data_IF_210026268305
#
_entry.id   IF_210026268305
#
_cell.length_a   1.000
_cell.length_b   1.000
_cell.length_c   1.000
_cell.angle_alpha   90.00
_cell.angle_beta   90.00
_cell.angle_gamma   90.00
#
_symmetry.space_group_name_H-M   'P 1'
#
loop_
_entity.id
_entity.type
_entity.pdbx_description
1 polymer ?
#
# COMPACT_ATOMS: atom_id res chain seq x y z
N UNK A 1 -11.58 0.95 33.64
CA UNK A 1 -9.77 0.75 33.74
C UNK A 1 -9.24 -0.03 32.70
N UNK A 2 -8.70 0.37 31.76
CA UNK A 2 -7.77 -0.22 31.22
C UNK A 2 -6.54 -0.84 31.83
N UNK A 3 -6.59 -2.23 31.91
CA UNK A 3 -5.36 -2.74 32.36
C UNK A 3 -4.27 -2.37 31.61
N UNK A 4 -3.00 -1.91 31.89
CA UNK A 4 -2.25 -1.07 31.50
C UNK A 4 -1.25 -2.80 31.00
N UNK A 5 -1.65 -3.40 30.41
CA UNK A 5 -0.44 -4.48 30.28
C UNK A 5 1.16 -4.11 29.46
N UNK A 6 1.79 -3.87 30.30
CA UNK A 6 3.22 -3.58 29.88
C UNK A 6 3.48 -4.61 29.18
N UNK A 7 4.27 -3.55 27.46
CA UNK A 7 4.36 -4.59 26.28
C UNK A 7 5.66 -5.51 26.90
N UNK A 8 5.85 -6.81 26.59
CA UNK A 8 6.55 -8.06 26.41
C UNK A 8 8.12 -7.54 26.20
N UNK A 9 7.93 -6.65 25.37
CA UNK A 9 9.33 -6.07 24.64
C UNK A 9 9.37 -4.57 24.69
N UNK A 10 9.95 -3.80 25.05
CA UNK A 10 10.09 -2.65 25.42
C UNK A 10 11.38 -1.83 24.97
N UNK A 11 12.67 -2.62 24.50
CA UNK A 11 13.63 -2.35 23.83
C UNK A 11 13.54 -2.13 22.18
N UNK A 12 13.58 -1.15 21.72
CA UNK A 12 13.38 -0.36 20.68
C UNK A 12 13.71 -0.86 19.45
N UNK A 13 15.70 -1.04 19.75
CA UNK A 13 16.39 -1.93 19.08
C UNK A 13 15.99 -3.88 18.61
N UNK A 14 15.30 -4.11 19.81
CA UNK A 14 15.20 -5.86 19.95
C UNK A 14 13.81 -5.70 19.28
N UNK A 15 12.96 -4.71 19.34
CA UNK A 15 11.15 -4.63 18.35
C UNK A 15 11.98 -4.74 17.12
N UNK A 16 12.48 -3.65 16.67
CA UNK A 16 12.95 -3.39 15.62
C UNK A 16 13.66 -4.70 14.43
N UNK A 17 14.53 -5.67 15.19
CA UNK A 17 15.29 -6.51 15.05
C UNK A 17 14.21 -7.74 15.11
N UNK A 18 13.24 -7.71 15.63
CA UNK A 18 12.16 -8.86 15.69
C UNK A 18 11.24 -8.87 14.57
N UNK A 19 11.13 -7.01 13.87
CA UNK A 19 10.39 -6.33 12.73
C UNK A 19 11.33 -7.16 11.58
N UNK A 20 12.73 -6.77 11.08
CA UNK A 20 13.47 -6.67 11.07
C UNK A 20 13.59 -8.84 10.52
N UNK A 21 13.24 -9.38 11.02
CA UNK A 21 13.49 -10.88 11.29
C UNK A 21 12.02 -11.46 10.37
N UNK A 22 10.94 -10.89 10.92
CA UNK A 22 9.62 -11.12 10.11
C UNK A 22 9.82 -11.10 8.96
N UNK A 23 10.02 -9.63 8.53
CA UNK A 23 10.42 -9.26 6.71
C UNK A 23 11.28 -10.07 6.43
N UNK A 24 12.64 -10.29 6.79
CA UNK A 24 13.40 -11.31 5.90
C UNK A 24 12.76 -12.64 6.10
N UNK A 25 12.19 -13.26 6.63
CA UNK A 25 11.20 -14.04 6.94
C UNK A 25 10.40 -14.33 5.61
N UNK A 26 9.54 -13.47 5.69
CA UNK A 26 8.74 -13.57 4.95
C UNK A 26 9.20 -13.28 3.20
N UNK A 27 9.56 -12.19 2.74
CA UNK A 27 10.66 -12.61 2.08
C UNK A 27 10.94 -13.71 1.51
N UNK A 28 12.11 -14.22 2.16
CA UNK A 28 12.59 -15.82 1.92
C UNK A 28 11.96 -16.63 1.51
N UNK A 29 10.57 -17.06 2.27
CA UNK A 29 9.31 -18.05 2.10
C UNK A 29 9.25 -17.88 0.73
N UNK A 30 8.17 -16.49 0.36
CA UNK A 30 7.88 -15.46 -0.67
C UNK A 30 8.47 -16.38 -2.00
N UNK A 31 9.94 -16.16 -1.74
CA UNK A 31 10.94 -16.43 -2.99
C UNK A 31 11.36 -17.62 -3.05
N UNK A 32 10.94 -18.49 -2.02
CA UNK A 32 11.30 -20.09 -2.14
C UNK A 32 10.42 -20.85 -3.18
N UNK A 33 11.46 -21.96 -3.85
CA UNK A 33 10.79 -22.85 -4.85
C UNK A 33 9.50 -23.81 -4.81
N UNK A 34 10.25 -23.78 -3.00
CA UNK A 34 9.18 -25.18 -2.39
C UNK A 34 7.36 -24.98 -2.88
N UNK A 35 6.73 -26.19 -3.20
CA UNK A 35 5.61 -26.28 -4.09
C UNK A 35 4.36 -25.80 -3.19
N UNK A 36 4.43 -26.03 -1.46
CA UNK A 36 3.92 -25.09 -0.78
C UNK A 36 3.48 -24.03 -0.41
N UNK A 37 5.04 -23.31 -0.37
CA UNK A 37 5.14 -22.06 -0.28
C UNK A 37 4.41 -21.15 -1.34
N UNK A 38 4.56 -21.91 -3.04
CA UNK A 38 4.15 -21.13 -4.06
C UNK A 38 2.58 -21.26 -4.23
N UNK A 39 2.19 -22.12 -3.07
CA UNK A 39 0.72 -22.36 -3.30
C UNK A 39 0.28 -21.18 -2.07
N UNK A 40 0.68 -21.52 -1.20
CA UNK A 40 0.36 -20.17 -0.09
C UNK A 40 0.46 -18.84 -0.07
N UNK A 41 1.60 -18.45 -0.94
CA UNK A 41 1.62 -16.83 -1.11
C UNK A 41 0.79 -16.24 -2.85
N UNK A 42 0.25 -17.80 -3.33
CA UNK A 42 -0.89 -17.80 -4.39
C UNK A 42 -2.03 -17.02 -4.08
N UNK A 43 -2.20 -17.60 -2.75
CA UNK A 43 -3.75 -17.12 -2.25
C UNK A 43 -3.44 -15.96 -1.06
N UNK A 44 -2.06 -15.56 -0.47
CA UNK A 44 -1.66 -15.19 0.66
C UNK A 44 -0.64 -14.12 0.03
N UNK A 45 -0.56 -12.85 -0.43
CA UNK A 45 0.37 -11.98 -1.05
C UNK A 45 1.18 -11.38 0.73
N UNK A 46 2.76 -11.88 -0.23
CA UNK A 46 3.87 -11.17 0.72
C UNK A 46 3.60 -9.83 1.53
N UNK A 47 2.84 -9.00 0.64
CA UNK A 47 2.65 -7.37 1.56
C UNK A 47 1.51 -7.45 2.37
N UNK A 48 0.95 -8.70 2.04
CA UNK A 48 -0.16 -8.64 3.32
C UNK A 48 0.28 -9.55 4.46
N UNK A 49 1.11 -10.18 4.81
CA UNK A 49 1.61 -10.50 5.82
C UNK A 49 2.68 -9.89 6.46
N UNK A 50 3.27 -8.98 5.93
CA UNK A 50 3.90 -7.92 6.19
C UNK A 50 3.74 -7.15 7.11
N UNK A 51 2.16 -6.41 6.99
CA UNK A 51 1.37 -5.48 7.41
C UNK A 51 0.69 -6.72 8.95
N UNK A 52 0.05 -7.76 8.41
CA UNK A 52 -0.39 -8.71 9.32
C UNK A 52 0.14 -9.80 10.52
N UNK A 53 1.71 -9.63 10.33
CA UNK A 53 2.29 -10.39 11.81
C UNK A 53 2.78 -9.65 12.64
N UNK A 54 3.25 -7.91 12.38
CA UNK A 54 3.47 -7.02 13.08
C UNK A 54 2.52 -6.77 14.05
N UNK A 55 1.02 -6.77 13.01
CA UNK A 55 -0.47 -6.31 13.52
C UNK A 55 -0.70 -6.94 15.14
N UNK A 56 -0.42 -8.28 14.81
CA UNK A 56 -0.55 -9.25 15.79
C UNK A 56 0.34 -9.17 17.21
N UNK A 57 1.88 -8.87 16.84
CA UNK A 57 2.75 -8.74 17.88
C UNK A 57 1.88 -7.69 18.78
N UNK A 58 1.39 -6.35 18.25
CA UNK A 58 1.10 -5.30 19.25
C UNK A 58 -0.63 -5.61 19.82
N UNK A 59 -1.13 -6.56 18.97
CA UNK A 59 -2.43 -6.51 19.38
C UNK A 59 -2.64 -7.86 20.85
N UNK A 60 -1.66 -8.58 20.67
CA UNK A 60 -1.03 -9.59 21.55
C UNK A 60 -0.23 -9.18 22.95
N UNK A 61 -0.26 -7.61 22.42
CA UNK A 61 1.03 -6.71 23.79
C UNK A 61 2.51 -7.48 23.53
N UNK A 62 2.94 -8.26 22.55
CA UNK A 62 4.40 -8.67 22.46
C UNK A 62 5.37 -7.47 22.38
N UNK A 63 4.54 -6.39 21.52
CA UNK A 63 4.97 -4.79 21.05
C UNK A 63 4.07 -3.76 21.30
N UNK A 64 4.52 -2.71 22.05
CA UNK A 64 3.65 -0.94 22.23
C UNK A 64 4.03 -0.41 20.93
N UNK A 65 3.42 -0.42 19.62
CA UNK A 65 3.77 0.38 18.41
C UNK A 65 3.09 2.01 18.67
N UNK A 66 2.62 2.24 20.19
CA UNK A 66 2.45 3.58 20.44
C UNK A 66 3.39 4.06 21.40
N UNK A 67 4.28 3.25 22.32
CA UNK A 67 4.93 3.73 22.78
C UNK A 67 6.65 3.50 22.51
N UNK A 68 7.15 2.73 21.14
CA UNK A 68 7.78 2.71 20.92
C UNK A 68 8.56 3.49 19.88
N UNK A 69 9.57 3.70 19.75
CA UNK A 69 10.35 4.56 18.97
C UNK A 69 10.62 4.39 17.59
N UNK A 70 10.49 2.98 17.51
CA UNK A 70 10.08 2.76 15.73
C UNK A 70 10.00 2.97 15.02
N UNK A 71 8.37 3.83 15.19
CA UNK A 71 7.20 4.53 14.24
C UNK A 71 8.51 5.56 13.81
N UNK A 72 9.23 6.56 14.91
CA UNK A 72 10.02 7.70 14.65
C UNK A 72 11.20 7.19 13.68
N UNK A 73 11.92 6.49 13.52
CA UNK A 73 13.08 5.67 13.41
C UNK A 73 12.61 5.56 11.72
N UNK A 74 11.80 4.82 11.85
CA UNK A 74 11.41 4.28 10.25
C UNK A 74 11.43 5.49 9.25
N UNK A 75 9.74 6.20 9.73
CA UNK A 75 9.57 7.40 8.93
C UNK A 75 10.32 8.49 8.66
N UNK A 76 10.90 8.56 9.56
CA UNK A 76 12.39 10.00 9.71
C UNK A 76 13.52 9.34 9.50
N UNK A 77 14.22 8.16 9.24
CA UNK A 77 15.84 7.69 8.62
C UNK A 77 15.34 6.70 7.60
N UNK A 78 14.37 5.85 7.69
CA UNK A 78 14.21 4.57 6.94
C UNK A 78 13.52 4.43 5.93
N UNK A 79 12.69 5.22 5.99
CA UNK A 79 11.34 6.04 4.43
C UNK A 79 12.04 6.83 3.85
N UNK A 80 12.94 7.79 4.22
CA UNK A 80 13.54 8.66 3.36
C UNK A 80 14.53 8.19 2.80
N UNK A 81 15.28 7.61 2.79
CA UNK A 81 16.76 6.91 2.98
C UNK A 81 15.88 5.92 1.60
N UNK A 82 15.24 5.29 1.94
CA UNK A 82 14.64 3.95 1.10
C UNK A 82 13.99 4.90 -0.43
N UNK A 83 13.10 6.21 0.14
CA UNK A 83 12.82 6.92 -1.38
C UNK A 83 14.24 7.31 -2.40
N UNK A 84 14.88 7.79 -1.76
CA UNK A 84 16.17 8.14 -2.41
C UNK A 84 16.77 6.68 -2.94
N UNK A 85 16.63 5.77 -2.58
CA UNK A 85 17.55 4.39 -3.58
C UNK A 85 16.48 4.13 -3.97
N UNK A 86 15.47 4.01 -3.72
CA UNK A 86 14.18 3.77 -5.06
C UNK A 86 14.44 4.90 -5.71
N UNK A 87 14.11 6.39 -6.10
CA UNK A 87 14.60 7.07 -7.49
C UNK A 87 15.61 6.67 -7.76
N UNK A 88 16.80 6.62 -6.98
CA UNK A 88 18.30 6.38 -8.35
C UNK A 88 18.43 5.09 -8.79
N UNK A 89 17.19 4.15 -8.19
CA UNK A 89 17.13 2.63 -9.05
C UNK A 89 15.89 2.74 -10.20
N UNK A 90 15.16 3.89 -9.74
CA UNK A 90 14.51 4.36 -11.33
C UNK A 90 14.94 4.58 -12.86
N UNK A 91 14.92 4.08 -13.43
CA UNK A 91 15.17 4.10 -14.97
C UNK A 91 14.02 5.37 -15.70
N UNK A 92 15.06 6.19 -15.33
CA UNK A 92 13.91 7.67 -16.14
C UNK A 92 13.84 7.26 -17.94
N UNK A 93 14.80 7.00 -18.48
CA UNK A 93 15.09 6.84 -20.55
C UNK A 93 14.07 5.68 -20.43
N UNK A 94 14.11 4.48 -19.34
CA UNK A 94 12.97 3.51 -19.76
C UNK A 94 11.31 3.92 -19.56
N UNK A 95 11.26 4.81 -18.69
CA UNK A 95 10.17 5.46 -18.37
C UNK A 95 9.74 6.46 -19.57
N UNK A 96 10.58 7.06 -20.09
CA UNK A 96 10.89 8.36 -21.09
C UNK A 96 10.37 7.42 -22.32
N UNK A 97 10.73 6.01 -22.63
CA UNK A 97 10.97 5.22 -24.01
C UNK A 97 9.18 4.66 -23.50
N UNK A 98 8.86 4.80 -22.74
CA UNK A 98 7.23 4.09 -23.04
C UNK A 98 6.33 5.28 -23.92
N UNK A 99 6.84 6.38 -23.80
CA UNK A 99 6.42 7.43 -24.27
C UNK A 99 4.58 7.65 -24.16
N UNK A 100 3.97 8.41 -25.37
CA UNK A 100 2.72 8.73 -25.07
C UNK A 100 1.66 7.44 -24.16
N UNK A 101 1.90 6.23 -24.44
CA UNK A 101 1.24 5.05 -23.46
C UNK A 101 0.90 5.24 -22.51
N UNK A 102 2.27 5.94 -21.51
CA UNK A 102 2.21 5.77 -20.41
C UNK A 102 1.66 7.16 -19.41
N UNK A 103 1.41 8.16 -20.63
CA UNK A 103 0.71 9.59 -20.28
C UNK A 103 -0.87 9.08 -20.55
N UNK A 104 -1.15 8.69 -21.56
CA UNK A 104 -2.63 7.62 -21.60
C UNK A 104 -3.08 6.93 -20.56
N UNK A 105 -2.46 6.04 -20.65
CA UNK A 105 -2.37 5.06 -19.56
C UNK A 105 -2.89 6.21 -18.21
N UNK A 106 -1.93 7.05 -17.39
CA UNK A 106 -2.56 7.71 -16.18
C UNK A 106 -3.21 8.76 -16.69
N UNK A 107 -3.44 9.14 -17.80
CA UNK A 107 -4.82 10.37 -18.03
C UNK A 107 -6.20 9.69 -17.69
N UNK A 108 -5.91 8.59 -18.89
CA UNK A 108 -7.34 7.37 -18.61
C UNK A 108 -8.14 7.34 -17.12
N UNK A 109 -6.94 6.56 -16.17
CA UNK A 109 -6.86 6.27 -14.99
C UNK A 109 -7.24 7.59 -14.28
N UNK A 110 -6.78 8.04 -14.32
CA UNK A 110 -7.20 10.13 -14.02
C UNK A 110 -8.62 10.17 -13.93
N UNK A 111 -8.80 10.46 -15.29
CA UNK A 111 -10.29 10.67 -16.06
C UNK A 111 -11.04 9.54 -15.18
N UNK A 112 -11.08 8.28 -15.15
CA UNK A 112 -11.84 7.10 -14.48
C UNK A 112 -11.88 7.43 -12.83
N UNK A 113 -11.30 7.68 -12.57
CA UNK A 113 -11.36 8.32 -10.65
C UNK A 113 -11.65 9.59 -10.65
N UNK A 114 -12.02 10.66 -11.48
CA UNK A 114 -12.04 11.82 -11.55
C UNK A 114 -14.11 12.02 -11.66
N UNK A 115 -14.25 10.66 -12.59
CA UNK A 115 -15.65 10.57 -13.28
C UNK A 115 -16.40 9.61 -12.61
N UNK A 116 -15.88 8.64 -11.96
CA UNK A 116 -16.14 7.28 -10.87
C UNK A 116 -17.03 7.88 -9.80
N UNK A 117 -15.93 8.69 -9.09
CA UNK A 117 -16.33 9.15 -7.60
C UNK A 117 -17.56 9.95 -7.62
N UNK A 118 -17.56 10.97 -8.07
CA UNK A 118 -18.76 11.96 -8.40
C UNK A 118 -20.27 10.63 -9.03
N UNK A 119 -19.40 9.67 -9.89
CA UNK A 119 -21.05 9.08 -10.75
C UNK A 119 -21.63 7.96 -9.79
N UNK A 120 -20.08 7.54 -8.68
CA UNK A 120 -20.71 6.28 -7.48
C UNK A 120 -21.56 6.98 -6.36
N UNK A 121 -21.20 8.36 -6.28
CA UNK A 121 -22.39 8.77 -5.26
C UNK A 121 -24.04 9.20 -6.25
N UNK A 122 -23.62 9.51 -6.86
CA UNK A 122 -25.01 9.52 -8.28
C UNK A 122 -26.08 8.28 -8.03
N UNK A 123 -24.49 7.45 -8.01
CA UNK A 123 -26.04 6.23 -8.11
C UNK A 123 -26.38 5.77 -6.98
N UNK A 124 -25.33 5.89 -6.29
CA UNK A 124 -26.15 5.45 -4.67
C UNK A 124 -27.23 6.29 -4.02
N UNK A 125 -26.99 7.63 -4.28
CA UNK A 125 -28.37 8.65 -4.08
C UNK A 125 -29.31 8.59 -5.44
N UNK A 126 -29.38 7.78 -5.92
CA UNK A 126 -30.80 6.93 -6.36
C UNK A 126 -31.67 6.06 -6.07
N UNK A 127 -30.80 5.12 -4.91
CA UNK A 127 -30.95 3.36 -4.50
C UNK A 127 -31.41 4.06 -2.91
N UNK A 128 -30.76 5.40 -2.26
CA UNK A 128 -31.19 5.68 -0.84
C UNK A 128 -30.34 6.90 -0.54
N UNK A 129 -31.26 8.04 -1.01
CA UNK A 129 -30.91 9.02 -0.51
C UNK A 129 -29.62 9.90 0.41
N UNK A 130 -30.23 8.98 1.54
CA UNK A 130 -30.05 9.39 2.71
C UNK A 130 -28.14 9.08 3.58
N UNK A 131 -28.56 7.57 2.43
CA UNK A 131 -26.82 6.92 2.89
C UNK A 131 -25.77 8.14 2.26
N UNK A 132 -26.34 9.26 1.18
CA UNK A 132 -24.94 9.95 0.74
C UNK A 132 -25.59 11.00 0.81
N UNK A 133 -26.72 11.48 1.36
CA UNK A 133 -27.07 12.66 2.04
C UNK A 133 -26.02 13.21 3.57
N UNK A 134 -26.17 14.33 3.56
CA UNK A 134 -25.59 15.00 4.66
C UNK A 134 -25.14 16.55 4.24
N UNK A 135 -25.17 17.69 4.80
CA UNK A 135 -25.19 18.70 4.53
C UNK A 135 -24.18 18.93 6.00
N UNK A 136 -23.21 20.17 5.60
CA UNK A 136 -22.25 20.60 6.72
C UNK A 136 -21.06 19.16 6.63
N UNK A 137 -20.66 19.50 7.52
CA UNK A 137 -18.88 18.76 7.90
C UNK A 137 -19.18 17.04 7.39
N UNK A 138 -20.51 16.25 7.97
CA UNK A 138 -20.66 15.19 7.80
C UNK A 138 -21.11 14.41 6.20
N UNK A 139 -21.48 15.32 5.40
CA UNK A 139 -21.23 14.85 3.86
C UNK A 139 -20.00 13.82 3.17
N UNK A 140 -21.17 12.79 2.43
CA UNK A 140 -20.38 12.08 2.17
C UNK A 140 -18.98 12.01 1.26
N UNK A 141 -19.27 13.24 0.15
CA UNK A 141 -18.38 13.85 -0.80
C UNK A 141 -17.39 14.51 0.36
N UNK A 142 -17.14 14.58 1.25
CA UNK A 142 -16.65 15.40 1.91
C UNK A 142 -15.36 14.40 2.33
N UNK A 143 -16.32 13.28 3.32
CA UNK A 143 -15.39 11.73 3.61
C UNK A 143 -14.37 11.71 2.54
N UNK A 144 -14.96 11.58 1.33
CA UNK A 144 -14.67 11.02 0.21
C UNK A 144 -13.22 11.76 -0.51
N UNK A 145 -12.83 12.79 -0.03
CA UNK A 145 -11.84 13.72 -0.33
C UNK A 145 -10.81 13.18 0.62
N UNK A 146 -11.03 13.03 2.04
CA UNK A 146 -9.84 12.00 2.99
C UNK A 146 -9.24 11.06 2.40
N UNK A 147 -10.56 9.95 1.77
CA UNK A 147 -10.06 9.11 1.02
C UNK A 147 -9.12 8.94 -0.26
N UNK A 148 -9.59 9.96 -0.93
CA UNK A 148 -8.49 10.60 -2.07
C UNK A 148 -6.79 11.05 -1.62
N UNK A 149 -7.31 11.83 -0.59
CA UNK A 149 -6.18 12.21 0.03
C UNK A 149 -5.04 11.17 0.69
N UNK A 150 -5.38 10.46 1.48
CA UNK A 150 -5.02 9.27 1.63
C UNK A 150 -4.43 8.27 0.45
N UNK A 151 -4.31 8.07 -0.59
CA UNK A 151 -4.23 7.60 -1.91
C UNK A 151 -3.13 8.00 -2.19
N UNK A 152 -3.09 9.68 -2.05
CA UNK A 152 -2.42 9.96 -3.02
C UNK A 152 -0.91 10.28 -2.61
N UNK A 153 -1.50 10.76 -0.92
CA UNK A 153 0.04 11.13 -0.17
C UNK A 153 -0.47 10.88 1.11
N UNK A 154 -0.60 9.68 1.28
CA UNK A 154 -0.99 8.88 2.95
C UNK A 154 -1.70 9.64 3.85
N UNK A 155 -1.63 9.30 5.21
CA UNK A 155 -2.06 9.79 6.14
C UNK A 155 -1.89 11.05 6.53
N UNK A 156 -0.88 11.48 6.04
CA UNK A 156 -0.89 12.89 6.16
C UNK A 156 -1.84 14.48 5.27
N UNK A 157 -1.60 13.55 3.71
CA UNK A 157 -2.50 14.43 2.88
C UNK A 157 -4.51 13.81 3.51
N UNK A 158 -4.38 12.74 3.70
CA UNK A 158 -5.80 12.47 4.39
C UNK A 158 -6.09 12.96 5.69
N UNK A 159 -5.30 13.41 6.87
CA UNK A 159 -5.14 14.45 7.14
C UNK A 159 -5.58 16.04 7.30
N UNK A 160 -4.67 16.28 5.82
CA UNK A 160 -4.52 17.39 5.00
C UNK A 160 -5.96 17.70 5.16
N UNK A 161 -6.79 16.73 3.78
CA UNK A 161 -7.81 17.23 3.35
C UNK A 161 -8.67 17.06 4.52
N UNK A 162 -8.96 16.13 5.71
CA UNK A 162 -10.07 16.89 6.83
C UNK A 162 -10.28 18.24 6.94
N UNK A 163 -8.70 18.72 7.48
CA UNK A 163 -8.92 19.91 7.71
C UNK A 163 -9.40 20.79 6.68
N UNK A 164 -8.73 20.97 5.39
CA UNK A 164 -9.27 21.36 4.12
C UNK A 164 -10.86 21.76 3.66
N UNK A 165 -11.68 20.72 3.92
CA UNK A 165 -12.11 20.54 3.74
C UNK A 165 -13.47 20.72 4.85
N UNK A 166 -12.88 20.50 5.98
CA UNK A 166 -13.73 20.59 7.07
C UNK A 166 -14.60 19.60 7.58
N UNK A 167 -13.92 18.47 7.42
CA UNK A 167 -14.69 16.89 7.47
C UNK A 167 -14.93 16.28 8.96
N UNK A 168 -16.42 16.53 9.63
CA UNK A 168 -16.23 15.93 10.61
C UNK A 168 -16.05 14.61 10.83
N UNK A 169 -15.80 14.39 12.11
CA UNK A 169 -15.16 13.52 13.02
C UNK A 169 -15.45 12.08 13.23
N UNK A 170 -16.72 11.97 12.95
CA UNK A 170 -17.71 10.74 12.81
C UNK A 170 -17.36 10.23 11.23
N UNK A 171 -17.43 11.60 10.27
CA UNK A 171 -17.57 10.50 8.62
C UNK A 171 -15.96 10.23 8.72
N UNK A 172 -15.26 11.19 9.17
CA UNK A 172 -13.69 11.00 8.81
C UNK A 172 -13.12 9.98 9.67
N UNK A 173 -13.80 9.50 10.83
CA UNK A 173 -13.38 7.72 11.64
C UNK A 173 -13.62 6.53 10.54
N UNK A 174 -15.23 6.66 10.27
CA UNK A 174 -16.06 6.05 9.18
C UNK A 174 -14.96 6.00 7.69
N UNK A 175 -14.37 7.00 7.20
CA UNK A 175 -13.73 6.69 5.99
C UNK A 175 -12.27 6.21 6.18
N UNK A 176 -11.66 6.54 7.68
CA UNK A 176 -10.57 5.72 7.83
C UNK A 176 -10.74 4.56 7.81
N UNK A 177 -11.58 3.95 8.81
CA UNK A 177 -11.71 2.87 8.21
C UNK A 177 -12.22 1.92 7.34
N UNK A 178 -13.32 2.28 6.36
CA UNK A 178 -13.78 2.24 4.54
C UNK A 178 -12.20 2.06 3.99
N UNK A 179 -11.23 3.19 3.82
CA UNK A 179 -9.84 3.37 3.23
C UNK A 179 -8.87 1.39 3.68
N UNK A 180 -8.97 1.68 5.53
CA UNK A 180 -8.53 0.12 5.37
C UNK A 180 -8.63 -1.03 5.21
N UNK A 181 -10.39 -1.36 4.70
CA UNK A 181 -11.25 -2.33 4.61
C UNK A 181 -11.15 -2.47 3.23
N UNK A 182 -11.18 -1.63 2.35
CA UNK A 182 -11.61 -1.51 1.10
C UNK A 182 -10.03 -1.48 0.20
N UNK A 183 -9.27 -0.42 0.88
CA UNK A 183 -7.57 -1.16 0.27
C UNK A 183 -6.80 -2.14 0.69
N UNK A 184 -7.42 -3.10 1.56
CA UNK A 184 -6.64 -4.70 1.69
C UNK A 184 -7.27 -5.55 0.76
N UNK A 185 -8.83 -5.54 0.95
CA UNK A 185 -9.55 -6.26 -0.11
C UNK A 185 -9.23 -5.92 -1.77
N UNK A 186 -9.21 -4.71 -2.47
CA UNK A 186 -8.90 -4.13 -3.66
C UNK A 186 -7.30 -4.77 -3.41
N UNK A 187 -6.44 -4.28 -3.03
CA UNK A 187 -5.27 -4.78 -2.94
C UNK A 187 -5.12 -6.52 -3.17
N UNK A 188 -5.46 -7.27 -2.40
CA UNK A 188 -5.40 -8.68 -3.07
C UNK A 188 -6.67 -9.02 -4.24
N UNK A 189 -7.62 -8.31 -4.68
CA UNK A 189 -7.83 -8.58 -6.00
C UNK A 189 -7.14 -8.29 -7.14
N UNK A 190 -6.01 -7.07 -6.95
CA UNK A 190 -5.45 -6.20 -7.86
C UNK A 190 -3.92 -7.42 -8.06
N UNK A 191 -3.66 -7.42 -6.49
CA UNK A 191 -2.30 -8.79 -6.92
C UNK A 191 -3.01 -10.01 -7.68
N UNK A 192 -3.79 -10.66 -7.38
CA UNK A 192 -4.53 -11.47 -7.58
C UNK A 192 -4.86 -11.18 -9.52
N UNK A 193 -4.96 -10.36 -9.85
CA UNK A 193 -5.40 -9.56 -11.51
C UNK A 193 -3.92 -9.70 -11.98
N UNK A 194 -2.70 -8.93 -11.25
CA UNK A 194 -1.73 -9.29 -11.59
C UNK A 194 -0.64 -9.81 -11.89
N UNK A 195 -0.96 -10.90 -11.00
CA UNK A 195 -0.56 -12.36 -11.34
C UNK A 195 -0.69 -13.10 -12.53
N UNK A 196 -2.30 -13.08 -12.75
CA UNK A 196 -2.82 -13.49 -14.05
C UNK A 196 -2.65 -12.56 -15.38
N UNK A 197 -2.02 -11.61 -15.07
CA UNK A 197 -2.24 -10.65 -16.12
C UNK A 197 -2.17 -10.82 -17.79
N UNK A 198 -0.93 -11.70 -17.83
CA UNK A 198 -0.87 -12.51 -19.23
C UNK A 198 -2.32 -12.91 -19.58
N UNK A 199 -3.43 -13.32 -18.69
CA UNK A 199 -4.91 -13.73 -19.20
C UNK A 199 -5.52 -12.89 -19.69
N UNK A 200 -5.64 -12.24 -19.04
CA UNK A 200 -6.45 -10.45 -19.18
C UNK A 200 -6.12 -9.96 -19.88
N UNK A 201 -4.65 -9.68 -20.52
CA UNK A 201 -3.75 -8.68 -22.07
C UNK A 201 -4.70 -9.51 -23.05
N UNK A 202 -4.36 -10.68 -22.92
CA UNK A 202 -4.92 -11.44 -24.23
C UNK A 202 -6.50 -11.66 -24.33
N UNK A 203 -6.94 -11.96 -23.33
CA UNK A 203 -8.61 -11.27 -23.32
C UNK A 203 -9.11 -10.14 -24.05
N UNK A 204 -8.31 -8.90 -23.36
CA UNK A 204 -8.36 -7.65 -23.80
C UNK A 204 -7.62 -6.93 -25.28
N UNK A 205 -7.18 -8.00 -25.88
CA UNK A 205 -5.63 -7.72 -27.12
C UNK A 205 -5.01 -6.41 -26.60
N UNK A 206 -4.71 -6.07 -25.16
CA UNK A 206 -3.71 -5.12 -25.03
C UNK A 206 -2.38 -5.30 -25.90
N UNK A 207 -1.96 -4.30 -25.91
CA UNK A 207 -0.93 -4.70 -26.18
C UNK A 207 0.60 -4.17 -25.39
N UNK A 208 1.22 -5.26 -24.92
CA UNK A 208 2.58 -4.65 -23.71
C UNK A 208 3.68 -4.86 -23.66
N UNK A 209 4.29 -4.72 -25.48
CA UNK A 209 5.58 -4.56 -25.55
C UNK A 209 6.17 -3.94 -24.85
N UNK A 210 5.74 -2.69 -25.01
CA UNK A 210 6.59 -1.23 -24.37
C UNK A 210 6.65 -2.12 -22.35
N UNK A 211 6.05 -2.44 -22.14
CA UNK A 211 5.41 -2.67 -20.51
C UNK A 211 6.42 -4.27 -20.34
N UNK A 212 6.63 -4.89 -21.08
CA UNK A 212 7.68 -6.56 -21.43
C UNK A 212 8.83 -5.64 -21.29
N UNK A 213 9.45 -5.01 -22.55
CA UNK A 213 10.89 -3.91 -22.38
C UNK A 213 11.05 -3.28 -21.35
N UNK A 214 10.21 -2.64 -20.62
CA UNK A 214 10.38 -2.46 -19.30
C UNK A 214 10.79 -3.15 -17.91
N UNK A 215 9.81 -4.67 -17.64
CA UNK A 215 10.24 -5.42 -16.96
C UNK A 215 11.39 -6.25 -17.52
N UNK A 216 11.83 -6.15 -18.37
CA UNK A 216 13.16 -6.65 -19.02
C UNK A 216 15.01 -5.84 -18.14
N UNK A 217 14.41 -4.90 -18.48
CA UNK A 217 15.44 -3.49 -18.22
C UNK A 217 15.51 -3.91 -16.55
N UNK A 218 14.14 -3.73 -15.72
CA UNK A 218 14.08 -4.09 -14.16
C UNK A 218 14.54 -5.62 -13.76
N UNK A 219 14.41 -6.95 -14.12
CA UNK A 219 15.15 -7.78 -13.68
C UNK A 219 16.84 -7.72 -13.65
N UNK A 220 17.12 -7.58 -12.26
CA UNK A 220 18.27 -7.40 -11.68
C UNK A 220 19.23 -8.26 -12.89
N UNK A 221 20.46 -7.21 -12.96
CA UNK A 221 21.51 -8.12 -13.85
C UNK A 221 22.49 -8.77 -13.34
N UNK A 222 21.87 -10.09 -12.61
CA UNK A 222 22.79 -10.88 -12.04
C UNK A 222 23.11 -10.52 -10.89
N UNK A 223 24.10 -11.37 -10.12
CA UNK A 223 24.17 -11.71 -8.35
C UNK A 223 24.67 -11.31 -7.62
N UNK A 224 24.73 -9.80 -7.56
CA UNK A 224 25.50 -8.50 -6.78
C UNK A 224 24.93 -8.01 -5.92
N UNK A 225 23.60 -7.91 -5.79
CA UNK A 225 22.43 -7.12 -4.80
C UNK A 225 22.58 -8.25 -3.36
N UNK A 226 22.92 -9.39 -3.23
CA UNK A 226 23.14 -10.72 -2.49
C UNK A 226 24.54 -10.21 -1.98
N UNK A 227 25.69 -9.65 -2.40
CA UNK A 227 27.26 -9.33 -1.85
C UNK A 227 26.89 -7.76 -1.15
N UNK A 228 25.95 -7.02 -1.66
CA UNK A 228 25.59 -5.62 -0.69
C UNK A 228 24.73 -6.17 0.58
N UNK A 229 23.69 -7.09 0.53
CA UNK A 229 23.14 -7.31 1.44
C UNK A 229 24.18 -7.73 2.58
N UNK A 230 24.84 -8.69 2.37
CA UNK A 230 25.66 -9.79 3.05
C UNK A 230 27.22 -8.71 3.53
N UNK A 231 27.79 -7.70 2.84
CA UNK A 231 28.22 -6.69 3.21
C UNK A 231 28.00 -5.46 4.40
N UNK A 232 26.32 -5.24 4.76
CA UNK A 232 25.90 -4.69 5.44
C UNK A 232 25.66 -5.35 7.07
N UNK A 233 26.23 -6.86 7.29
CA UNK A 233 25.51 -7.55 8.31
C UNK A 233 26.83 -7.90 8.97
N UNK A 234 28.11 -7.19 8.61
CA UNK A 234 29.03 -7.68 9.51
C UNK A 234 29.85 -6.62 9.64
#
# INVERSE_FOLDING_TARGET
>A
MVETQSALITNDAVVLGLLAVILGFIFKTSNSERPALKRFYKYVPALLLCYFLPSLLNTFGIVDGNKSNVYYVASRYLLPACLILLTISIDLKAIINLGPKALIMFLVGTLGIVIGGPLAILVVSVFDPNIVGGHGPDAVWRGMTTVAGSWIGGGANQASMKEMFEVGGDIFSVMVTVDVIVANIWMAVLLLMAANHKKIDAATGADTSAIEDLKNVLKPITPSMHVFLLLTIT
#
